data_IF_292581097194
#
_entry.id   IF_292581097194
#
_cell.length_a   1.000
_cell.length_b   1.000
_cell.length_c   1.000
_cell.angle_alpha   90.00
_cell.angle_beta   90.00
_cell.angle_gamma   90.00
#
_symmetry.space_group_name_H-M   'P 1'
#
loop_
_entity.id
_entity.type
_entity.pdbx_description
1 polymer ?
#
# COMPACT_ATOMS: atom_id res chain seq x y z
N UNK A 1 -15.35 -10.87 -37.09
CA UNK A 1 -15.10 -9.67 -36.39
C UNK A 1 -13.85 -9.30 -35.95
N UNK A 2 -13.25 -8.12 -36.52
CA UNK A 2 -11.82 -7.45 -36.51
C UNK A 2 -11.51 -6.99 -35.34
N UNK A 3 -11.17 -7.23 -34.43
CA UNK A 3 -10.57 -6.37 -33.13
C UNK A 3 -9.26 -5.38 -33.46
N UNK A 4 -9.81 -4.40 -33.07
CA UNK A 4 -8.95 -2.88 -33.18
C UNK A 4 -8.12 -2.74 -31.98
N UNK A 5 -6.91 -3.25 -31.66
CA UNK A 5 -6.00 -3.06 -30.65
C UNK A 5 -5.50 -1.47 -30.30
N UNK A 6 -6.35 -0.47 -29.96
CA UNK A 6 -5.71 0.75 -30.08
C UNK A 6 -4.56 0.56 -28.89
N UNK A 7 -3.23 1.23 -29.08
CA UNK A 7 -2.21 1.17 -28.36
C UNK A 7 -1.84 2.46 -28.27
N UNK A 8 -2.05 3.22 -27.57
CA UNK A 8 -1.55 4.61 -27.07
C UNK A 8 -0.44 4.98 -26.49
N UNK A 9 0.55 4.97 -27.10
CA UNK A 9 1.97 5.03 -26.51
C UNK A 9 2.41 6.74 -26.39
N UNK A 10 2.42 6.89 -25.27
CA UNK A 10 3.27 8.49 -24.84
C UNK A 10 4.16 8.67 -24.25
N UNK A 11 5.33 9.06 -24.87
CA UNK A 11 6.57 9.39 -24.87
C UNK A 11 6.42 10.85 -24.07
N UNK A 12 7.05 10.32 -23.11
CA UNK A 12 7.87 12.09 -22.37
C UNK A 12 9.06 12.19 -22.28
N UNK A 13 9.74 12.92 -22.76
CA UNK A 13 11.13 13.14 -22.28
C UNK A 13 11.89 14.74 -21.77
N UNK A 14 11.65 14.25 -20.42
CA UNK A 14 12.67 15.11 -19.33
C UNK A 14 13.52 14.52 -18.78
N UNK A 15 14.75 14.73 -18.74
CA UNK A 15 15.98 15.48 -18.00
C UNK A 15 15.64 15.60 -16.92
N UNK A 16 16.60 14.85 -16.21
CA UNK A 16 16.82 15.23 -14.47
C UNK A 16 16.68 14.09 -14.18
N UNK A 17 17.69 12.87 -14.02
CA UNK A 17 17.27 11.45 -13.55
C UNK A 17 16.99 11.43 -11.86
N UNK A 18 15.66 11.82 -11.77
CA UNK A 18 14.88 10.67 -10.99
C UNK A 18 14.56 9.91 -11.32
N UNK A 19 15.14 9.16 -10.90
CA UNK A 19 14.23 7.32 -10.72
C UNK A 19 12.87 7.57 -10.23
N UNK A 20 12.30 7.88 -11.26
CA UNK A 20 10.48 7.80 -11.08
C UNK A 20 10.52 5.97 -10.81
N UNK A 21 10.43 5.89 -9.54
CA UNK A 21 10.02 4.43 -9.27
C UNK A 21 8.26 3.89 -9.41
N UNK A 22 7.79 3.50 -10.81
CA UNK A 22 6.48 3.13 -11.03
C UNK A 22 6.02 1.89 -10.11
N UNK A 23 5.19 2.53 -9.01
CA UNK A 23 4.56 1.69 -8.18
C UNK A 23 3.58 0.67 -9.37
N UNK A 24 3.83 -0.53 -9.53
CA UNK A 24 3.23 -1.34 -10.21
C UNK A 24 2.36 -1.92 -9.40
N UNK A 25 0.77 -1.33 -8.77
CA UNK A 25 -0.37 -2.62 -8.17
C UNK A 25 -1.48 -2.64 -9.32
N UNK A 26 -1.93 -3.75 -9.05
CA UNK A 26 -2.54 -4.60 -9.92
C UNK A 26 -4.11 -4.32 -9.41
N UNK A 27 -4.81 -3.76 -10.00
CA UNK A 27 -6.11 -3.55 -9.67
C UNK A 27 -7.32 -4.48 -10.24
N UNK A 28 -7.79 -5.40 -9.80
CA UNK A 28 -8.67 -5.93 -10.10
C UNK A 28 -9.84 -4.96 -11.34
N UNK A 29 -9.94 -5.49 -12.43
CA UNK A 29 -10.62 -5.12 -13.83
C UNK A 29 -12.01 -5.36 -13.52
N UNK A 30 -12.30 -6.28 -12.70
CA UNK A 30 -13.97 -6.57 -12.44
C UNK A 30 -14.31 -5.46 -11.80
N UNK A 31 -13.81 -4.92 -10.67
CA UNK A 31 -14.28 -3.80 -9.51
C UNK A 31 -15.08 -2.58 -10.85
N UNK A 32 -15.77 -1.65 -10.10
CA UNK A 32 -16.47 -0.93 -11.02
C UNK A 32 -15.75 0.68 -10.82
N UNK A 33 -15.92 1.24 -11.54
CA UNK A 33 -15.13 2.56 -11.57
C UNK A 33 -15.36 3.37 -10.74
N UNK A 34 -16.18 3.13 -9.25
CA UNK A 34 -16.23 3.59 -8.06
C UNK A 34 -15.13 2.64 -7.10
N UNK A 35 -15.38 1.37 -7.12
CA UNK A 35 -14.14 0.60 -6.30
C UNK A 35 -12.75 1.36 -6.58
N UNK A 36 -12.43 0.82 -8.28
CA UNK A 36 -11.29 1.18 -8.39
C UNK A 36 -10.82 2.70 -8.19
N UNK A 37 -11.90 3.98 -8.24
CA UNK A 37 -11.57 5.13 -7.33
C UNK A 37 -11.10 4.89 -5.57
N UNK A 38 -11.74 4.11 -5.02
CA UNK A 38 -11.48 3.82 -3.83
C UNK A 38 -10.46 3.27 -3.41
N UNK A 39 -9.93 2.65 -3.99
CA UNK A 39 -8.55 1.99 -4.05
C UNK A 39 -7.36 2.63 -4.55
N UNK A 40 -7.46 2.94 -5.76
CA UNK A 40 -6.38 4.40 -6.23
C UNK A 40 -6.09 4.84 -4.99
N UNK A 41 -7.19 5.40 -4.55
CA UNK A 41 -7.40 6.81 -3.31
C UNK A 41 -6.69 6.31 -2.19
N UNK A 42 -6.80 5.04 -1.49
CA UNK A 42 -6.79 4.33 -0.54
C UNK A 42 -5.40 4.15 -0.29
N UNK A 43 -4.61 3.55 -1.72
CA UNK A 43 -3.18 3.24 -2.15
C UNK A 43 -2.71 3.91 -1.77
N UNK A 44 -2.70 5.26 -2.67
CA UNK A 44 -1.79 6.81 -2.68
C UNK A 44 -1.66 7.08 -1.33
N UNK A 45 -2.75 6.86 0.01
CA UNK A 45 -2.64 7.49 1.09
C UNK A 45 -1.63 6.42 1.64
N UNK A 46 -1.82 5.11 1.87
CA UNK A 46 -1.00 4.25 2.20
C UNK A 46 0.63 4.72 1.70
N UNK A 47 0.74 4.99 0.53
CA UNK A 47 1.98 5.56 0.18
C UNK A 47 3.01 6.55 0.53
N UNK A 48 1.58 7.81 0.69
CA UNK A 48 2.12 8.86 1.33
C UNK A 48 2.25 8.62 2.95
N UNK A 49 1.70 7.89 3.46
CA UNK A 49 1.89 7.92 5.01
C UNK A 49 3.03 6.64 5.06
N UNK A 50 3.59 5.64 4.13
CA UNK A 50 4.31 4.93 4.48
C UNK A 50 5.63 5.03 3.64
N UNK A 51 6.30 6.14 3.76
CA UNK A 51 7.81 6.52 2.49
C UNK A 51 8.75 5.50 2.48
N UNK A 52 8.70 4.47 3.89
CA UNK A 52 9.83 3.12 3.76
C UNK A 52 9.43 2.23 2.91
N UNK A 53 8.18 2.22 2.47
CA UNK A 53 7.46 1.38 1.56
C UNK A 53 8.28 1.25 0.14
N UNK A 54 8.04 2.78 0.03
CA UNK A 54 8.25 3.18 -1.57
C UNK A 54 10.09 3.07 -1.53
N UNK A 55 10.83 3.54 -0.10
CA UNK A 55 12.01 3.10 -0.44
C UNK A 55 12.70 1.53 -0.66
N UNK A 56 12.04 0.64 0.22
CA UNK A 56 12.15 -0.44 0.22
C UNK A 56 11.53 -1.57 -1.43
N UNK A 57 10.71 -0.80 -1.83
CA UNK A 57 9.74 -1.50 -2.95
C UNK A 57 10.61 -2.79 -3.76
N UNK A 58 11.87 -2.42 -3.94
CA UNK A 58 12.39 -3.78 -4.63
C UNK A 58 12.55 -4.99 -4.07
N UNK A 59 12.14 -4.75 -2.60
CA UNK A 59 12.12 -5.86 -1.77
C UNK A 59 10.96 -6.66 -1.59
N UNK A 60 9.60 -5.82 -2.46
CA UNK A 60 8.24 -6.64 -2.34
C UNK A 60 8.29 -7.67 -3.22
N UNK A 61 7.61 -8.47 -3.37
CA UNK A 61 7.74 -9.55 -4.25
C UNK A 61 6.09 -9.96 -5.38
N UNK A 62 5.42 -9.50 -4.09
CA UNK A 62 4.01 -9.32 -4.45
C UNK A 62 3.42 -8.23 -3.89
N UNK A 63 1.67 -7.89 -4.33
CA UNK A 63 1.03 -6.99 -3.44
C UNK A 63 -0.51 -7.31 -4.09
N UNK A 64 -1.30 -6.84 -3.47
CA UNK A 64 -2.92 -7.39 -3.47
C UNK A 64 -3.53 -6.06 -3.10
N UNK A 65 -4.77 -5.94 -3.81
CA UNK A 65 -5.63 -4.78 -2.73
C UNK A 65 -6.81 -5.35 -2.79
N UNK A 66 -7.76 -5.27 -1.83
CA UNK A 66 -9.17 -4.98 -1.43
C UNK A 66 -9.71 -3.94 -0.83
N UNK A 67 -11.33 -3.96 -0.98
CA UNK A 67 -11.44 -3.67 -0.41
C UNK A 67 -12.66 -4.38 1.32
N UNK A 68 -12.18 -3.97 2.15
CA UNK A 68 -13.05 -4.33 3.00
C UNK A 68 -14.17 -3.90 4.03
N UNK A 69 -14.84 -4.68 4.29
CA UNK A 69 -16.08 -4.08 5.45
C UNK A 69 -15.45 -3.76 6.73
N UNK A 70 -15.50 -2.86 7.62
CA UNK A 70 -14.45 -2.83 8.69
C UNK A 70 -15.46 -2.90 10.05
N UNK A 71 -16.90 -3.56 10.16
CA UNK A 71 -17.32 -4.15 11.09
C UNK A 71 -16.86 -5.32 12.03
N UNK A 72 -16.01 -6.16 11.65
CA UNK A 72 -15.31 -6.89 12.51
C UNK A 72 -13.81 -6.44 12.43
N UNK A 73 -13.70 -5.37 12.42
CA UNK A 73 -11.66 -4.73 12.60
C UNK A 73 -11.94 -3.83 13.27
N UNK A 74 -10.92 -4.09 14.47
CA UNK A 74 -10.41 -3.00 15.12
C UNK A 74 -10.49 -1.09 14.84
N UNK A 75 -10.59 -1.47 13.17
CA UNK A 75 -10.60 -0.16 12.99
C UNK A 75 -12.43 0.78 12.53
N UNK A 76 -12.95 -0.23 13.06
CA UNK A 76 -14.24 0.42 13.25
C UNK A 76 -14.49 1.13 14.35
N UNK A 77 -14.01 0.21 15.35
CA UNK A 77 -14.25 0.75 17.29
C UNK A 77 -13.36 1.89 17.08
N UNK A 78 -12.14 1.95 16.60
CA UNK A 78 -11.04 2.20 17.33
C UNK A 78 -11.09 3.53 16.28
N UNK A 79 -11.62 4.06 15.11
CA UNK A 79 -11.40 5.11 14.17
C UNK A 79 -12.52 5.55 13.45
N UNK A 80 -13.66 5.26 13.24
CA UNK A 80 -15.15 5.44 13.17
C UNK A 80 -15.25 4.42 11.28
N UNK A 81 -14.65 3.24 11.25
CA UNK A 81 -14.86 3.31 9.81
C UNK A 81 -15.52 2.64 9.29
N UNK A 82 -15.66 2.84 8.09
CA UNK A 82 -17.43 1.70 7.89
C UNK A 82 -16.43 0.97 6.59
N UNK A 83 -15.61 1.38 6.48
CA UNK A 83 -14.68 0.37 4.68
C UNK A 83 -13.27 1.03 4.88
N UNK A 84 -12.64 0.06 4.63
CA UNK A 84 -11.16 -0.09 4.00
C UNK A 84 -10.37 0.00 2.77
N UNK A 85 -9.48 0.23 2.55
CA UNK A 85 -8.91 -0.48 1.20
C UNK A 85 -7.75 -0.73 1.80
N UNK A 86 -7.63 -2.50 1.78
CA UNK A 86 -6.44 -3.04 2.59
C UNK A 86 -5.17 -3.06 1.48
N UNK A 87 -4.09 -2.88 1.11
CA UNK A 87 -2.74 -3.01 0.46
C UNK A 87 -2.46 -4.01 1.41
N UNK A 88 -2.16 -5.32 0.64
CA UNK A 88 -0.95 -6.50 1.39
C UNK A 88 0.48 -6.77 0.68
N UNK A 89 1.46 -6.27 1.05
CA UNK A 89 2.48 -6.29 0.58
C UNK A 89 3.36 -7.77 1.22
N UNK A 90 3.91 -8.58 -0.09
CA UNK A 90 4.75 -9.97 0.60
C UNK A 90 6.06 -9.35 0.64
N UNK A 91 6.69 -9.24 1.40
CA UNK A 91 7.67 -9.25 1.68
C UNK A 91 9.08 -10.43 1.83
N UNK A 92 10.53 -10.10 0.49
CA UNK A 92 10.93 -11.17 0.45
C UNK A 92 11.62 -11.60 1.45
N UNK A 93 11.50 -13.09 1.18
CA UNK A 93 12.46 -13.90 2.46
C UNK A 93 13.94 -13.80 2.45
N UNK A 94 14.36 -12.86 1.98
CA UNK A 94 16.02 -12.76 1.89
C UNK A 94 16.04 -10.79 1.17
N UNK A 95 15.21 -10.20 1.80
CA UNK A 95 15.42 -8.40 1.37
C UNK A 95 16.59 -7.82 1.54
N UNK A 96 17.16 -7.33 0.36
CA UNK A 96 18.42 -6.66 0.25
C UNK A 96 18.66 -5.07 0.67
N UNK A 97 17.53 -4.51 0.84
CA UNK A 97 17.05 -3.30 0.90
C UNK A 97 16.59 -3.18 2.39
N UNK A 98 15.99 -3.60 2.69
CA UNK A 98 15.10 -3.50 4.29
C UNK A 98 16.30 -3.99 5.49
N UNK A 99 16.49 -2.96 6.40
CA UNK A 99 17.31 -3.61 7.42
C UNK A 99 17.18 -4.73 8.23
N UNK A 100 17.73 -5.40 8.67
CA UNK A 100 17.58 -7.19 9.27
C UNK A 100 17.04 -6.98 10.55
N UNK A 101 17.12 -5.19 11.34
CA UNK A 101 16.49 -4.87 12.43
C UNK A 101 14.92 -4.55 12.23
N UNK A 102 14.75 -4.66 11.16
CA UNK A 102 13.08 -4.25 11.21
C UNK A 102 12.55 -5.60 11.26
N UNK A 103 12.97 -6.53 11.00
CA UNK A 103 12.00 -8.03 11.32
C UNK A 103 11.80 -8.10 10.58
N UNK A 104 11.31 -7.45 9.09
CA UNK A 104 10.18 -7.88 8.20
C UNK A 104 10.52 -8.74 6.97
N UNK A 105 11.79 -9.79 7.10
CA UNK A 105 11.87 -10.81 5.95
C UNK A 105 10.69 -11.99 6.21
N UNK A 106 10.54 -11.89 5.11
CA UNK A 106 9.42 -13.09 4.20
C UNK A 106 8.13 -12.98 5.20
N UNK A 107 7.93 -11.85 5.82
CA UNK A 107 6.67 -11.36 6.64
C UNK A 107 5.28 -10.85 5.13
N UNK A 108 4.15 -10.78 5.85
CA UNK A 108 3.05 -10.41 4.50
C UNK A 108 2.59 -9.16 5.67
N UNK A 109 3.00 -7.81 5.00
CA UNK A 109 2.42 -6.54 5.85
C UNK A 109 1.16 -6.46 5.32
N UNK A 110 -0.09 -6.05 6.02
CA UNK A 110 -1.32 -5.49 6.05
C UNK A 110 -1.23 -4.04 6.17
N UNK A 111 -2.02 -3.36 5.00
CA UNK A 111 -1.47 -1.99 5.53
C UNK A 111 -3.40 -1.49 5.68
N UNK A 112 -3.95 -0.60 6.05
CA UNK A 112 -4.95 -0.20 5.54
C UNK A 112 -5.59 1.67 5.41
N UNK A 113 -6.59 1.84 5.13
CA UNK A 113 -6.49 2.98 4.66
C UNK A 113 -8.28 3.21 4.49
N UNK A 114 -8.39 3.90 5.41
CA UNK A 114 -10.16 3.94 6.05
C UNK A 114 -10.74 5.58 5.41
N UNK A 115 -12.15 5.76 5.84
CA UNK A 115 -12.48 6.87 5.75
C UNK A 115 -13.55 6.63 7.22
N UNK A 116 -14.49 7.98 7.72
CA UNK A 116 -15.53 7.42 9.01
C UNK A 116 -15.08 8.73 10.23
N UNK A 117 -14.91 8.01 11.03
CA UNK A 117 -15.04 9.39 12.70
C UNK A 117 -13.41 9.94 12.10
N UNK A 118 -12.51 9.04 12.03
CA UNK A 118 -11.06 9.81 11.65
C UNK A 118 -10.27 8.99 10.50
N UNK A 119 -10.29 9.66 9.33
CA UNK A 119 -9.56 9.58 8.26
C UNK A 119 -7.66 9.11 8.73
N UNK A 120 -7.64 8.01 8.07
CA UNK A 120 -5.86 7.72 8.13
C UNK A 120 -5.37 6.41 7.67
N UNK A 121 -4.56 5.72 7.95
CA UNK A 121 -3.61 4.53 7.84
C UNK A 121 -3.49 4.03 9.08
N UNK A 122 -3.56 2.38 8.78
CA UNK A 122 -3.49 1.74 9.72
C UNK A 122 -2.45 0.51 9.40
N UNK A 123 -1.46 0.78 10.04
CA UNK A 123 -0.72 -0.86 10.13
C UNK A 123 -0.33 -1.93 11.09
N UNK A 124 -0.87 -3.09 10.37
CA UNK A 124 -1.30 -4.23 11.75
C UNK A 124 -0.61 -5.15 12.02
N UNK A 125 0.73 -5.07 11.60
CA UNK A 125 2.13 -5.56 11.83
C UNK A 125 2.99 -5.24 12.59
N UNK A 126 3.94 -5.36 13.35
CA UNK A 126 5.01 -5.07 14.05
C UNK A 126 6.29 -4.64 12.94
N UNK A 127 6.73 -5.27 12.77
CA UNK A 127 8.23 -5.34 11.62
C UNK A 127 7.50 -4.74 10.21
N UNK A 128 6.10 -4.63 9.84
CA UNK A 128 5.88 -3.71 8.71
C UNK A 128 5.71 -1.92 9.31
N UNK A 129 5.20 -2.22 10.45
CA UNK A 129 5.57 -0.64 11.12
C UNK A 129 6.80 0.00 11.12
N UNK A 130 7.54 -1.16 11.02
CA UNK A 130 9.17 -0.37 10.86
C UNK A 130 9.71 -0.09 9.59
N UNK A 131 9.22 -1.08 8.60
CA UNK A 131 9.30 -0.69 6.98
C UNK A 131 8.75 0.34 6.61
N UNK A 132 7.47 0.66 7.16
CA UNK A 132 6.56 1.58 6.81
C UNK A 132 7.05 3.17 7.66
N UNK A 133 7.76 3.47 8.30
CA UNK A 133 8.59 4.19 9.03
C UNK A 133 10.08 4.43 8.57
N UNK A 134 10.30 3.35 7.79
CA UNK A 134 11.73 3.45 8.07
C UNK A 134 12.58 3.59 9.19
N UNK A 135 11.96 3.10 10.56
CA UNK A 135 12.82 2.95 11.20
C UNK A 135 12.48 1.62 12.53
N UNK A 136 13.68 1.21 12.83
CA UNK A 136 13.59 -0.15 14.27
C UNK A 136 12.57 0.31 14.56
N UNK A 137 10.94 0.36 14.88
CA UNK A 137 10.53 0.92 15.95
C UNK A 137 10.19 -0.79 17.33
N UNK A 138 9.36 -0.38 17.86
CA UNK A 138 9.02 -1.54 19.12
C UNK A 138 7.45 -1.38 19.03
N UNK A 139 6.69 -0.56 18.60
CA UNK A 139 5.31 -0.19 17.88
C UNK A 139 4.40 -1.49 17.53
N UNK A 140 3.11 -1.83 17.72
CA UNK A 140 2.89 -3.44 17.47
C UNK A 140 2.23 -2.84 16.57
N UNK A 141 1.65 -1.35 16.32
CA UNK A 141 0.35 -0.96 15.15
C UNK A 141 0.74 0.56 14.96
N UNK A 142 0.61 0.99 14.09
CA UNK A 142 0.43 2.88 13.95
C UNK A 142 -0.71 3.30 13.47
N UNK A 143 -1.31 4.06 13.67
CA UNK A 143 -2.42 4.81 13.21
C UNK A 143 -1.84 6.74 12.93
N UNK A 144 -1.98 6.38 11.19
CA UNK A 144 -0.92 7.72 10.99
C UNK A 144 -2.50 8.77 10.23
N UNK A 145 -2.67 9.79 10.75
CA UNK A 145 -3.77 11.11 10.51
C UNK A 145 -3.43 11.29 8.96
N UNK A 146 -4.75 10.74 8.51
CA UNK A 146 -4.82 11.05 6.46
C UNK A 146 -4.46 12.71 5.78
#
# INVERSE_FOLDING_TARGET
MKMLIAMMMVLFVAACGKVEQTLNISVDQRLSAQEQQYIGSGVLRIIKACPGIVAHWGDVTQTETQIMDAENYSESRDYGWEKFVELRLYINSRPRSIPGNYFASGHTCYIRAGNGGRAGVSVVKHACVSVCQDSATRNSDIFIDG
#
